data_IF_549026598464
#
_entry.id   IF_549026598464
#
_cell.length_a   1.000
_cell.length_b   1.000
_cell.length_c   1.000
_cell.angle_alpha   90.00
_cell.angle_beta   90.00
_cell.angle_gamma   90.00
#
_symmetry.space_group_name_H-M   'P 1'
#
loop_
_entity.id
_entity.type
_entity.pdbx_description
1 polymer ?
#
# COMPACT_ATOMS: atom_id res chain seq x y z
N UNK A 1 57.54 32.40 -0.53
CA UNK A 1 56.91 31.34 -0.75
C UNK A 1 55.89 31.10 0.49
N UNK A 2 56.36 31.10 1.94
CA UNK A 2 55.20 30.48 2.88
C UNK A 2 53.84 31.39 2.99
N UNK A 3 54.09 32.47 2.24
CA UNK A 3 52.23 33.92 2.50
C UNK A 3 51.54 33.25 1.44
N UNK A 4 51.99 32.81 0.52
CA UNK A 4 50.56 31.98 -0.57
C UNK A 4 50.49 31.07 -0.09
N UNK A 5 51.24 29.76 0.24
CA UNK A 5 50.53 28.70 0.52
C UNK A 5 49.36 28.77 1.60
N UNK A 6 49.87 29.97 2.89
CA UNK A 6 48.65 30.31 4.11
C UNK A 6 47.67 30.73 3.61
N UNK A 7 47.55 31.56 2.62
CA UNK A 7 46.20 32.06 1.49
C UNK A 7 45.24 30.95 0.72
N UNK A 8 46.32 30.12 0.39
CA UNK A 8 45.93 28.86 -0.39
C UNK A 8 44.81 27.91 0.19
N UNK A 9 45.60 27.43 2.11
CA UNK A 9 45.40 26.97 2.50
C UNK A 9 44.07 27.53 3.28
N UNK A 10 43.87 29.25 3.62
CA UNK A 10 42.77 29.87 4.44
C UNK A 10 41.82 29.61 3.42
N UNK A 11 41.98 29.96 1.91
CA UNK A 11 40.52 29.77 0.66
C UNK A 11 40.20 28.20 0.73
N UNK A 12 41.03 27.62 0.83
CA UNK A 12 40.00 25.86 1.09
C UNK A 12 39.63 25.37 2.46
N UNK A 13 39.96 26.32 2.83
CA UNK A 13 39.21 26.11 4.76
C UNK A 13 37.74 26.86 4.63
N UNK A 14 37.28 27.63 3.63
CA UNK A 14 35.96 28.50 3.91
C UNK A 14 35.37 27.39 2.62
N UNK A 15 35.74 27.12 1.30
CA UNK A 15 35.51 26.57 0.64
C UNK A 15 35.02 24.95 0.88
N UNK A 16 35.23 24.47 2.04
CA UNK A 16 34.46 23.10 2.27
C UNK A 16 33.28 23.30 3.03
N UNK A 17 32.99 24.20 3.90
CA UNK A 17 31.98 24.78 4.86
C UNK A 17 31.00 25.21 4.01
N UNK A 18 31.41 26.27 3.17
CA UNK A 18 30.50 26.62 2.00
C UNK A 18 29.92 25.53 1.02
N UNK A 19 30.64 24.48 0.63
CA UNK A 19 30.03 23.36 -0.31
C UNK A 19 29.20 22.54 0.45
N UNK A 20 29.59 22.66 1.69
CA UNK A 20 28.14 21.36 3.53
C UNK A 20 27.22 22.28 3.19
N UNK A 21 27.12 23.51 3.16
CA UNK A 21 26.46 24.52 2.92
C UNK A 21 25.17 24.37 1.81
N UNK A 22 25.81 24.45 0.88
CA UNK A 22 24.95 24.23 -0.81
C UNK A 22 24.51 23.25 -0.65
N UNK A 23 25.68 21.70 -0.28
CA UNK A 23 24.66 20.96 -0.26
C UNK A 23 23.35 20.53 0.73
N UNK A 24 23.31 20.85 1.87
CA UNK A 24 22.51 20.85 2.60
C UNK A 24 21.20 21.65 2.69
N UNK A 25 21.35 22.88 1.37
CA UNK A 25 20.36 23.74 0.87
C UNK A 25 19.79 22.56 0.10
N UNK A 26 20.56 22.19 -1.00
CA UNK A 26 20.15 21.50 -2.34
C UNK A 26 19.18 20.02 -1.76
N UNK A 27 19.77 19.44 -0.41
CA UNK A 27 18.77 18.09 -0.29
C UNK A 27 17.76 18.80 0.46
N UNK A 28 17.59 19.92 1.33
CA UNK A 28 15.97 20.46 0.94
C UNK A 28 15.59 20.37 0.10
N UNK A 29 14.83 19.62 -0.49
CA UNK A 29 13.73 19.64 -1.30
C UNK A 29 12.19 20.15 -0.45
N UNK A 30 12.06 21.42 -0.37
CA UNK A 30 10.86 22.29 0.36
C UNK A 30 9.13 21.92 -0.67
N UNK A 31 9.37 21.66 -1.84
CA UNK A 31 8.32 20.65 -2.27
C UNK A 31 8.41 19.32 -2.13
N UNK A 32 9.07 18.74 -1.69
CA UNK A 32 8.71 16.97 -1.72
C UNK A 32 7.52 16.92 -0.44
N UNK A 33 6.67 17.22 -1.13
CA UNK A 33 5.24 16.42 -0.71
C UNK A 33 5.00 15.51 -0.72
N UNK A 34 4.90 14.93 0.44
CA UNK A 34 4.45 13.51 1.16
C UNK A 34 3.56 13.03 0.12
N UNK A 35 3.49 12.01 -0.20
CA UNK A 35 2.85 11.14 -1.04
C UNK A 35 1.60 10.83 -0.21
N UNK A 36 1.82 10.21 0.60
CA UNK A 36 0.89 10.12 1.66
C UNK A 36 0.83 10.83 3.40
N UNK A 37 -0.57 11.64 3.61
CA UNK A 37 -0.06 12.43 4.66
C UNK A 37 -0.15 11.55 5.93
N UNK A 38 -0.34 10.00 6.19
CA UNK A 38 -0.51 8.97 6.64
C UNK A 38 0.55 8.05 6.74
N UNK A 39 0.70 7.91 7.91
CA UNK A 39 1.37 6.35 8.10
C UNK A 39 1.21 5.45 7.25
N UNK A 40 2.27 4.46 7.00
CA UNK A 40 1.67 3.16 5.76
C UNK A 40 0.50 2.42 6.60
N UNK A 41 1.13 2.14 8.12
CA UNK A 41 0.39 1.43 9.11
C UNK A 41 -1.19 1.75 9.32
N UNK A 42 -1.15 3.02 9.43
CA UNK A 42 -2.61 3.56 9.35
C UNK A 42 -3.35 3.70 8.61
N UNK A 43 -2.88 3.68 7.57
CA UNK A 43 -3.68 3.46 6.16
C UNK A 43 -4.30 2.13 5.98
N UNK A 44 -3.07 1.05 6.36
CA UNK A 44 -3.72 -0.14 6.25
C UNK A 44 -4.70 -0.47 7.28
N UNK A 45 -4.73 -0.16 8.34
CA UNK A 45 -5.43 -0.37 9.06
C UNK A 45 -7.42 0.29 8.65
N UNK A 46 -7.08 1.03 8.02
CA UNK A 46 -8.18 1.62 7.62
C UNK A 46 -9.09 1.06 6.58
N UNK A 47 -7.79 1.07 5.80
CA UNK A 47 -8.31 0.07 4.44
C UNK A 47 -8.69 -1.12 4.67
N UNK A 48 -8.57 -1.77 5.07
CA UNK A 48 -8.63 -3.13 6.44
C UNK A 48 -10.45 -3.17 6.85
N UNK A 49 -10.60 -2.05 7.55
CA UNK A 49 -11.30 -1.72 8.81
C UNK A 49 -12.78 -1.37 7.66
N UNK A 50 -12.58 -0.44 6.84
CA UNK A 50 -12.97 0.31 5.67
C UNK A 50 -13.69 -1.05 4.63
N UNK A 51 -13.14 -2.26 4.56
CA UNK A 51 -13.25 -3.44 3.90
C UNK A 51 -14.39 -4.45 4.37
N UNK A 52 -13.84 -4.50 5.76
CA UNK A 52 -14.93 -5.22 6.81
C UNK A 52 -16.32 -4.41 7.04
N UNK A 53 -16.06 -3.79 7.53
CA UNK A 53 -17.64 -2.45 7.31
C UNK A 53 -18.19 -2.63 5.82
N UNK A 54 -17.73 -2.56 4.68
CA UNK A 54 -18.10 -3.27 3.48
C UNK A 54 -18.80 -4.49 3.58
N UNK A 55 -18.27 -5.18 3.66
CA UNK A 55 -18.73 -7.05 3.45
C UNK A 55 -19.57 -7.13 4.79
N UNK A 56 -19.90 -6.17 5.87
CA UNK A 56 -20.82 -6.51 6.72
C UNK A 56 -21.88 -6.00 6.54
N UNK A 57 -21.68 -4.73 5.75
CA UNK A 57 -23.09 -3.95 5.53
C UNK A 57 -24.34 -4.25 4.58
N UNK A 58 -23.96 -5.65 4.18
CA UNK A 58 -24.83 -6.92 3.16
C UNK A 58 -25.53 -7.26 3.78
N UNK A 59 -26.92 -7.07 4.35
CA UNK A 59 -27.36 -8.16 5.29
C UNK A 59 -27.83 -9.53 5.00
N UNK A 60 -28.07 -9.71 3.48
CA UNK A 60 -28.18 -10.62 2.58
C UNK A 60 -26.83 -11.66 1.41
N UNK A 61 -25.49 -10.49 2.14
CA UNK A 61 -24.41 -11.37 1.76
C UNK A 61 -24.36 -10.84 0.54
N UNK A 62 -23.36 -11.70 -0.17
CA UNK A 62 -22.49 -10.88 -1.51
C UNK A 62 -22.43 -12.03 -2.45
N UNK A 63 -22.80 -11.93 -3.93
CA UNK A 63 -23.35 -13.34 -4.71
C UNK A 63 -21.93 -13.34 -5.53
N UNK A 64 -21.53 -14.26 -5.73
CA UNK A 64 -20.35 -14.65 -6.68
C UNK A 64 -20.75 -15.75 -7.74
N UNK A 65 -20.25 -15.78 -8.66
CA UNK A 65 -20.67 -16.33 -9.92
C UNK A 65 -18.91 -16.60 -10.26
N UNK A 66 -18.80 -17.95 -10.50
CA UNK A 66 -17.20 -18.73 -10.91
C UNK A 66 -17.54 -19.74 -11.84
N UNK A 67 -16.82 -18.53 -13.28
CA UNK A 67 -17.02 -19.28 -14.29
C UNK A 67 -15.20 -20.17 -15.09
N UNK A 68 -15.21 -21.29 -14.47
CA UNK A 68 -14.03 -22.14 -14.94
C UNK A 68 -13.22 -21.56 -15.95
N UNK A 69 -14.12 -21.77 -17.16
CA UNK A 69 -13.56 -21.86 -18.76
C UNK A 69 -14.81 -20.64 -19.17
N UNK A 70 -13.90 -19.34 -20.27
CA UNK A 70 -14.80 -19.09 -20.86
C UNK A 70 -15.59 -19.60 -22.40
N UNK A 71 -14.75 -21.30 -22.49
CA UNK A 71 -15.37 -21.49 -24.01
C UNK A 71 -16.52 -22.71 -23.41
N UNK A 72 -16.44 -23.37 -21.85
CA UNK A 72 -17.39 -24.32 -21.57
C UNK A 72 -18.35 -23.44 -21.14
N UNK A 73 -19.53 -24.47 -21.12
CA UNK A 73 -21.06 -24.17 -20.39
C UNK A 73 -21.42 -24.49 -18.49
N UNK A 74 -21.06 -23.41 -17.93
CA UNK A 74 -21.66 -23.41 -16.78
C UNK A 74 -21.06 -22.23 -16.31
N UNK A 75 -21.76 -22.21 -14.42
CA UNK A 75 -20.84 -21.74 -13.75
C UNK A 75 -21.20 -22.18 -12.05
N UNK A 76 -20.57 -21.46 -11.62
CA UNK A 76 -20.76 -22.46 -10.15
C UNK A 76 -21.00 -20.71 -9.25
N UNK A 77 -22.30 -20.81 -8.33
CA UNK A 77 -22.79 -19.55 -7.53
C UNK A 77 -22.71 -20.21 -6.04
N UNK A 78 -22.02 -19.31 -5.62
CA UNK A 78 -21.40 -18.56 -4.02
C UNK A 78 -22.34 -17.58 -3.26
N UNK A 79 -22.73 -17.72 -2.50
CA UNK A 79 -23.89 -16.78 -1.85
C UNK A 79 -22.44 -16.92 -0.31
N UNK A 80 -21.55 -15.34 0.27
CA UNK A 80 -21.00 -15.00 1.73
C UNK A 80 -21.66 -14.25 1.99
N UNK A 81 -22.04 -14.41 3.53
CA UNK A 81 -22.56 -13.74 4.27
C UNK A 81 -21.33 -13.74 5.64
N UNK A 82 -20.80 -12.57 5.62
CA UNK A 82 -20.18 -11.90 6.93
C UNK A 82 -20.24 -11.95 7.82
N UNK A 83 -20.52 -12.62 9.04
CA UNK A 83 -21.35 -12.30 10.23
C UNK A 83 -20.28 -11.63 11.15
N UNK A 84 -18.87 -11.75 11.35
CA UNK A 84 -18.64 -10.66 12.24
C UNK A 84 -16.81 -10.62 11.22
N UNK A 85 -15.74 -10.31 12.19
CA UNK A 85 -14.57 -10.18 11.67
C UNK A 85 -13.77 -11.21 11.52
N UNK A 86 -14.25 -12.67 12.00
CA UNK A 86 -13.74 -14.27 12.20
C UNK A 86 -14.51 -15.12 11.24
N UNK A 87 -15.85 -14.45 11.17
CA UNK A 87 -16.78 -15.92 10.66
C UNK A 87 -17.80 -15.07 9.11
N UNK A 88 -18.11 -16.56 8.45
CA UNK A 88 -18.53 -16.34 7.32
C UNK A 88 -18.96 -17.22 7.15
N UNK A 89 -20.06 -17.04 6.66
CA UNK A 89 -21.34 -17.85 6.23
C UNK A 89 -20.97 -18.11 4.52
N UNK A 90 -21.12 -19.52 3.93
CA UNK A 90 -21.19 -19.39 2.86
C UNK A 90 -22.39 -20.67 2.19
N UNK A 91 -22.68 -20.49 1.53
CA UNK A 91 -23.97 -21.39 0.31
C UNK A 91 -23.54 -21.68 -0.88
N UNK A 92 -23.35 -22.83 -1.31
CA UNK A 92 -23.72 -22.81 -2.87
C UNK A 92 -24.62 -23.50 -3.40
N UNK A 93 -24.87 -23.88 -4.79
CA UNK A 93 -25.26 -24.48 -5.57
C UNK A 93 -24.98 -25.95 -5.50
N UNK A 94 -24.05 -26.00 -5.36
CA UNK A 94 -22.89 -27.26 -5.26
C UNK A 94 -22.05 -27.86 -3.96
N UNK A 95 -22.06 -28.95 -4.23
CA UNK A 95 -21.42 -29.76 -2.36
C UNK A 95 -20.42 -30.11 -2.80
N UNK A 96 -19.77 -31.04 -1.60
CA UNK A 96 -18.37 -31.97 -1.68
C UNK A 96 -18.92 -33.20 -2.73
N UNK A 97 -19.92 -33.67 -2.76
CA UNK A 97 -20.28 -34.45 -3.95
C UNK A 97 -20.09 -34.13 -4.93
N UNK A 98 -20.53 -32.72 -5.23
CA UNK A 98 -20.32 -32.76 -6.42
C UNK A 98 -19.04 -32.54 -7.25
N UNK A 99 -18.32 -32.66 -6.41
CA UNK A 99 -16.77 -32.27 -6.94
C UNK A 99 -15.77 -33.58 -7.45
N UNK A 100 -15.46 -33.56 -8.24
CA UNK A 100 -14.56 -34.70 -9.14
C UNK A 100 -13.81 -34.82 -7.89
N UNK A 101 -13.18 -35.78 -6.90
CA UNK A 101 -12.29 -36.64 -6.13
C UNK A 101 -11.05 -36.62 -7.30
#
# INVERSE_FOLDING_TARGET
MKKFSKRLLALLSGVLPAALLAFAISCADPKANEVFKKPALERLQEDMSSLRAKLQASPQGWTIFYRPSKTETGYYQFLFRFLNDTEVEMASDFSSDDLPM
#
